data_IF_105851567744
#
_entry.id   IF_105851567744
#
_cell.length_a   1.000
_cell.length_b   1.000
_cell.length_c   1.000
_cell.angle_alpha   90.00
_cell.angle_beta   90.00
_cell.angle_gamma   90.00
#
_symmetry.space_group_name_H-M   'P 1'
#
loop_
_entity.id
_entity.type
_entity.pdbx_description
1 polymer ?
#
# COMPACT_ATOMS: atom_id res chain seq x y z
N UNK A 1 -34.08 -59.25 -5.99
CA UNK A 1 -34.30 -58.29 -5.10
C UNK A 1 -32.39 -57.94 -4.85
N UNK A 2 -31.97 -59.03 -4.30
CA UNK A 2 -30.61 -59.04 -3.93
C UNK A 2 -29.83 -59.07 -5.55
N UNK A 3 -30.04 -59.87 -6.67
CA UNK A 3 -29.19 -59.82 -7.32
C UNK A 3 -29.07 -58.09 -8.20
N UNK A 4 -29.98 -57.30 -8.04
CA UNK A 4 -29.53 -55.92 -8.31
C UNK A 4 -29.20 -54.89 -7.09
N UNK A 5 -28.99 -54.95 -6.54
CA UNK A 5 -28.13 -54.78 -5.46
C UNK A 5 -26.32 -55.02 -5.35
N UNK A 6 -26.42 -56.01 -6.05
CA UNK A 6 -25.00 -56.75 -5.96
C UNK A 6 -24.19 -55.83 -7.53
N UNK A 7 -25.35 -55.81 -8.60
CA UNK A 7 -25.12 -55.15 -10.10
C UNK A 7 -24.67 -53.64 -9.95
N UNK A 8 -25.28 -52.69 -8.57
CA UNK A 8 -25.31 -51.39 -8.17
C UNK A 8 -23.90 -51.49 -7.82
N UNK A 9 -23.73 -52.61 -6.88
CA UNK A 9 -22.39 -52.27 -6.23
C UNK A 9 -21.06 -52.34 -6.93
N UNK A 10 -21.31 -53.38 -8.16
CA UNK A 10 -20.25 -53.43 -9.27
C UNK A 10 -20.11 -52.47 -10.09
N UNK A 11 -21.34 -51.71 -10.56
CA UNK A 11 -21.11 -50.48 -11.13
C UNK A 11 -20.37 -49.20 -10.64
N UNK A 12 -20.75 -49.24 -8.85
CA UNK A 12 -20.00 -48.28 -8.50
C UNK A 12 -18.86 -48.13 -8.29
N UNK A 13 -18.33 -49.67 -7.91
CA UNK A 13 -16.75 -50.25 -8.28
C UNK A 13 -15.93 -49.81 -9.40
N UNK A 14 -16.85 -49.93 -10.50
CA UNK A 14 -16.26 -49.61 -11.83
C UNK A 14 -16.41 -48.36 -12.19
N UNK A 15 -17.09 -47.57 -11.25
CA UNK A 15 -17.01 -46.09 -11.61
C UNK A 15 -16.02 -45.32 -11.00
N UNK A 16 -15.85 -45.71 -9.87
CA UNK A 16 -14.32 -45.07 -8.96
C UNK A 16 -13.45 -45.36 -9.87
N UNK A 17 -12.56 -46.27 -10.01
CA UNK A 17 -11.45 -45.81 -10.91
C UNK A 17 -11.66 -45.10 -12.80
N UNK A 18 -12.64 -44.94 -13.02
CA UNK A 18 -13.13 -43.72 -14.20
C UNK A 18 -13.19 -42.60 -13.99
N UNK A 19 -13.50 -42.33 -12.58
CA UNK A 19 -13.43 -41.10 -12.31
C UNK A 19 -12.06 -40.47 -11.35
N UNK A 20 -11.36 -41.41 -10.98
CA UNK A 20 -9.73 -41.43 -10.44
C UNK A 20 -9.08 -40.77 -11.97
N UNK A 21 -8.97 -42.07 -13.08
CA UNK A 21 -8.54 -41.71 -14.48
C UNK A 21 -8.68 -39.77 -14.54
N UNK A 22 -10.50 -39.90 -14.81
CA UNK A 22 -10.96 -38.57 -15.74
C UNK A 22 -10.06 -37.59 -14.93
N UNK A 23 -9.89 -37.23 -13.62
CA UNK A 23 -9.12 -36.29 -12.31
C UNK A 23 -7.73 -36.34 -12.68
N UNK A 24 -6.51 -37.75 -12.45
CA UNK A 24 -5.61 -37.66 -12.72
C UNK A 24 -4.95 -37.76 -14.10
N UNK A 25 -5.45 -37.88 -15.06
CA UNK A 25 -4.81 -37.96 -16.20
C UNK A 25 -5.06 -35.95 -16.62
N UNK A 26 -5.83 -35.74 -16.76
CA UNK A 26 -5.26 -33.80 -16.56
C UNK A 26 -4.68 -33.49 -15.63
N UNK A 27 -4.37 -33.70 -14.56
CA UNK A 27 -3.12 -33.52 -13.51
C UNK A 27 -2.30 -33.73 -14.16
N UNK A 28 -1.94 -35.17 -14.52
CA UNK A 28 -0.84 -35.67 -15.23
C UNK A 28 -0.40 -34.62 -16.39
N UNK A 29 -1.24 -34.07 -17.26
CA UNK A 29 -0.83 -33.21 -18.39
C UNK A 29 -0.79 -31.96 -18.02
N UNK A 30 -1.32 -31.69 -16.95
CA UNK A 30 -1.16 -30.25 -16.59
C UNK A 30 0.68 -29.96 -15.81
N UNK A 31 0.66 -31.09 -15.17
CA UNK A 31 2.12 -31.22 -14.32
C UNK A 31 3.06 -31.34 -16.10
N UNK A 32 3.13 -31.80 -16.95
CA UNK A 32 3.63 -32.08 -17.82
C UNK A 32 4.22 -30.86 -18.69
N UNK A 33 2.98 -30.12 -18.85
CA UNK A 33 2.80 -28.69 -19.33
C UNK A 33 3.33 -27.99 -18.75
N UNK A 34 2.84 -28.00 -17.30
CA UNK A 34 4.16 -26.78 -16.45
C UNK A 34 5.50 -27.19 -15.98
N UNK A 35 6.13 -28.18 -17.07
CA UNK A 35 7.38 -28.17 -16.45
C UNK A 35 7.88 -28.02 -17.62
N UNK A 36 7.66 -28.24 -19.19
CA UNK A 36 8.00 -28.15 -20.36
C UNK A 36 8.45 -26.91 -20.75
N UNK A 37 7.52 -25.56 -20.24
CA UNK A 37 7.97 -24.38 -20.33
C UNK A 37 8.96 -24.05 -19.15
N UNK A 38 9.90 -24.07 -19.06
CA UNK A 38 10.92 -23.21 -18.19
C UNK A 38 11.88 -22.30 -19.28
N UNK A 39 11.21 -21.14 -19.19
CA UNK A 39 11.71 -19.49 -18.84
C UNK A 39 12.69 -19.79 -18.38
N UNK A 40 13.91 -19.35 -18.23
CA UNK A 40 15.16 -18.98 -17.41
C UNK A 40 14.64 -18.32 -16.90
N UNK A 41 14.07 -18.57 -15.76
CA UNK A 41 13.92 -17.99 -14.84
C UNK A 41 15.43 -18.24 -13.63
N UNK A 42 16.09 -17.11 -12.56
CA UNK A 42 17.04 -17.36 -11.61
C UNK A 42 15.99 -18.86 -10.50
N UNK A 43 17.30 -19.76 -10.11
CA UNK A 43 16.74 -20.53 -9.14
C UNK A 43 15.91 -20.16 -8.27
N UNK A 44 14.92 -21.17 -7.31
CA UNK A 44 14.02 -20.96 -6.89
C UNK A 44 13.41 -22.33 -5.94
N UNK A 45 12.65 -22.30 -5.56
CA UNK A 45 11.47 -23.54 -4.22
C UNK A 45 10.45 -23.67 -5.85
N UNK A 46 10.34 -25.07 -5.74
CA UNK A 46 9.61 -25.41 -7.06
C UNK A 46 8.09 -25.40 -6.12
N UNK A 47 7.30 -24.57 -7.15
CA UNK A 47 5.61 -24.73 -6.96
C UNK A 47 5.00 -25.65 -7.94
N UNK A 48 3.93 -25.32 -7.28
CA UNK A 48 2.60 -26.06 -7.56
C UNK A 48 2.19 -25.73 -9.35
N UNK A 49 1.55 -26.45 -9.74
CA UNK A 49 1.66 -25.94 -11.51
C UNK A 49 0.64 -24.48 -11.28
N UNK A 50 -0.59 -24.79 -10.54
CA UNK A 50 -1.47 -23.61 -10.65
C UNK A 50 -1.11 -22.72 -9.44
N UNK A 51 -1.08 -22.86 -8.33
CA UNK A 51 -0.99 -22.22 -6.74
C UNK A 51 0.44 -21.63 -7.17
N UNK A 52 1.60 -22.63 -7.58
CA UNK A 52 2.89 -22.09 -7.73
C UNK A 52 3.37 -22.06 -5.72
N UNK A 53 4.15 -21.49 -5.22
CA UNK A 53 4.18 -21.10 -3.89
C UNK A 53 3.73 -20.54 -2.77
N UNK A 54 2.55 -20.46 -3.23
CA UNK A 54 1.21 -20.27 -2.16
C UNK A 54 1.11 -21.05 -0.77
N UNK A 55 1.63 -22.10 -0.97
CA UNK A 55 1.55 -23.20 0.32
C UNK A 55 2.43 -22.88 1.39
N UNK A 56 3.61 -22.16 0.82
CA UNK A 56 4.80 -21.36 1.82
C UNK A 56 4.59 -19.61 2.32
N UNK A 57 3.34 -19.30 1.66
CA UNK A 57 3.03 -17.80 2.03
C UNK A 57 3.62 -17.63 3.45
N UNK A 58 3.11 -18.40 4.39
CA UNK A 58 3.52 -17.94 6.07
C UNK A 58 5.05 -17.93 5.82
N UNK A 59 5.68 -18.57 5.36
CA UNK A 59 6.84 -18.52 5.76
C UNK A 59 7.37 -17.11 4.54
N UNK A 60 6.89 -17.07 3.81
CA UNK A 60 7.01 -15.36 2.85
C UNK A 60 7.25 -13.93 3.62
N UNK A 61 7.74 -14.41 5.32
CA UNK A 61 8.48 -13.22 6.14
C UNK A 61 10.04 -12.83 5.43
N UNK A 62 10.25 -11.59 6.06
CA UNK A 62 11.27 -10.77 5.51
C UNK A 62 12.35 -11.72 6.17
N UNK A 63 12.56 -12.85 7.30
CA UNK A 63 13.11 -13.72 7.75
C UNK A 63 13.21 -15.00 7.07
N UNK A 64 12.04 -15.60 6.10
CA UNK A 64 11.88 -16.53 5.86
C UNK A 64 12.46 -16.75 4.10
N UNK A 65 12.30 -15.18 3.68
CA UNK A 65 13.12 -14.89 2.52
C UNK A 65 14.31 -14.87 2.87
N UNK A 66 15.62 -14.39 3.43
CA UNK A 66 16.67 -14.50 3.93
C UNK A 66 16.91 -16.02 3.65
N UNK A 67 16.20 -16.57 4.67
CA UNK A 67 16.79 -18.00 4.30
C UNK A 67 16.50 -18.76 3.28
N UNK A 68 15.78 -18.54 2.24
CA UNK A 68 15.40 -18.82 1.01
C UNK A 68 16.54 -18.12 0.28
N UNK A 69 17.19 -17.00 0.34
CA UNK A 69 18.18 -16.69 -0.15
C UNK A 69 19.89 -17.13 -0.07
N UNK A 70 19.77 -17.54 1.49
CA UNK A 70 20.90 -18.55 1.72
C UNK A 70 21.18 -20.07 0.83
N UNK A 71 19.61 -20.25 0.76
CA UNK A 71 19.80 -21.61 -0.31
C UNK A 71 19.65 -21.49 -1.62
N UNK A 72 19.19 -20.38 -2.47
CA UNK A 72 18.78 -20.00 -4.22
C UNK A 72 19.97 -19.10 -4.57
N UNK A 73 20.79 -18.52 -3.14
CA UNK A 73 21.41 -17.19 -3.61
C UNK A 73 20.97 -15.83 -3.52
N UNK A 74 21.46 -14.38 -4.34
CA UNK A 74 21.36 -13.35 -4.01
C UNK A 74 19.80 -12.89 -4.86
N UNK A 75 19.44 -13.59 -5.47
CA UNK A 75 18.21 -13.61 -6.78
C UNK A 75 17.74 -15.08 -6.93
N UNK A 76 16.50 -15.02 -6.48
CA UNK A 76 15.80 -16.38 -6.78
C UNK A 76 14.39 -15.85 -6.73
N UNK A 77 13.35 -16.59 -7.57
CA UNK A 77 12.61 -16.63 -8.24
C UNK A 77 11.33 -17.46 -7.32
N UNK A 78 10.20 -16.57 -7.23
CA UNK A 78 8.99 -17.40 -6.73
C UNK A 78 7.53 -17.12 -7.58
N UNK A 79 6.51 -18.54 -7.46
CA UNK A 79 5.70 -18.02 -8.42
C UNK A 79 4.74 -18.06 -7.29
N UNK A 80 4.00 -17.39 -7.75
CA UNK A 80 2.54 -16.99 -6.78
C UNK A 80 1.25 -16.99 -7.77
N UNK A 81 0.31 -17.98 -7.83
CA UNK A 81 -0.78 -18.39 -8.76
C UNK A 81 0.31 -18.22 -10.21
N UNK A 82 -0.42 -17.48 -10.96
CA UNK A 82 -0.13 -16.79 -12.04
C UNK A 82 0.84 -15.96 -12.23
N UNK A 83 1.06 -15.38 -11.24
CA UNK A 83 2.42 -14.13 -10.84
C UNK A 83 3.63 -14.66 -10.61
N UNK A 84 4.75 -14.39 -11.40
CA UNK A 84 5.80 -14.55 -11.70
C UNK A 84 6.50 -13.04 -10.66
N UNK A 85 7.36 -13.73 -9.22
CA UNK A 85 8.16 -12.57 -8.30
C UNK A 85 9.83 -13.26 -8.71
N UNK A 86 10.87 -12.02 -8.50
CA UNK A 86 12.02 -12.21 -8.18
C UNK A 86 12.11 -11.35 -7.16
N UNK A 87 13.26 -12.30 -6.08
CA UNK A 87 13.15 -11.93 -5.05
C UNK A 87 14.82 -11.67 -5.04
N UNK A 88 15.07 -10.24 -4.50
CA UNK A 88 16.35 -9.57 -4.83
C UNK A 88 17.08 -9.84 -3.02
N UNK A 89 17.79 -10.12 -2.76
CA UNK A 89 18.73 -10.36 -1.06
C UNK A 89 20.36 -10.20 -1.19
N UNK A 90 20.75 -9.29 -2.54
CA UNK A 90 21.74 -9.45 -2.22
C UNK A 90 22.20 -7.70 -2.47
N UNK A 91 23.53 -7.20 -1.90
CA UNK A 91 24.03 -5.72 -2.42
C UNK A 91 23.75 -5.34 -3.60
N UNK A 92 24.72 -6.43 -4.18
CA UNK A 92 25.02 -5.46 -5.70
C UNK A 92 23.80 -5.61 -6.65
N UNK A 93 22.86 -6.58 -6.60
CA UNK A 93 21.32 -7.04 -7.04
C UNK A 93 20.47 -6.29 -7.18
N UNK A 94 20.66 -5.80 -5.34
CA UNK A 94 19.64 -4.72 -5.07
C UNK A 94 19.96 -2.92 -5.78
N UNK A 95 21.41 -3.04 -5.91
CA UNK A 95 21.81 -1.93 -6.61
C UNK A 95 21.44 -1.77 -7.99
N UNK A 96 21.38 -2.79 -8.82
CA UNK A 96 21.44 -3.17 -10.12
C UNK A 96 19.94 -2.65 -10.35
N UNK A 97 18.93 -3.40 -9.77
CA UNK A 97 17.51 -3.28 -9.31
C UNK A 97 17.19 -1.44 -9.19
N UNK A 98 17.56 -1.10 -7.97
CA UNK A 98 17.20 0.34 -7.65
C UNK A 98 18.23 1.42 -7.80
N UNK A 99 18.82 1.29 -8.71
CA UNK A 99 19.86 1.90 -9.13
C UNK A 99 20.11 2.46 -10.04
N UNK A 100 20.93 1.65 -10.88
CA UNK A 100 21.01 1.09 -12.58
C UNK A 100 20.64 0.89 -13.54
N UNK A 101 18.78 0.42 -12.90
CA UNK A 101 17.62 0.04 -13.82
C UNK A 101 16.41 0.57 -13.02
N UNK A 102 16.66 1.25 -12.89
CA UNK A 102 15.54 2.12 -11.27
C UNK A 102 14.54 2.70 -12.89
N UNK A 103 14.47 3.03 -13.93
CA UNK A 103 13.76 3.26 -14.43
C UNK A 103 13.03 2.27 -15.19
N UNK A 104 13.45 0.91 -15.04
CA UNK A 104 12.41 -0.31 -15.76
C UNK A 104 12.00 -0.73 -14.51
N UNK A 105 12.49 -0.53 -13.17
CA UNK A 105 11.76 -1.65 -11.71
C UNK A 105 11.19 -0.67 -10.96
N UNK A 106 11.02 0.76 -11.55
CA UNK A 106 10.37 1.75 -10.43
C UNK A 106 8.67 1.46 -10.42
N UNK A 107 7.84 0.88 -11.09
CA UNK A 107 6.48 0.73 -10.94
C UNK A 107 6.43 -0.17 -10.19
N UNK A 108 4.86 -0.23 -9.34
CA UNK A 108 4.38 -0.63 -8.67
C UNK A 108 3.39 -1.87 -8.90
N UNK A 109 3.22 -3.48 -8.52
CA UNK A 109 2.58 -3.74 -8.66
C UNK A 109 1.06 -3.68 -8.77
N UNK A 110 0.35 -3.64 -9.44
CA UNK A 110 -1.51 -3.45 -9.22
C UNK A 110 -2.25 -4.42 -8.57
N UNK A 111 -2.36 -4.42 -7.17
CA UNK A 111 -3.36 -5.16 -6.29
C UNK A 111 -4.27 -4.54 -6.50
N UNK A 112 -6.13 -5.24 -6.06
CA UNK A 112 -7.02 -4.69 -5.50
C UNK A 112 -7.40 -3.48 -4.64
N UNK A 113 -6.46 -4.07 -3.91
CA UNK A 113 -5.95 -3.04 -2.47
C UNK A 113 -5.73 -1.67 -3.00
N UNK A 114 -5.05 -1.90 -3.38
CA UNK A 114 -4.03 -0.64 -3.63
C UNK A 114 -4.84 0.04 -4.84
N UNK A 115 -4.76 -0.53 -5.91
CA UNK A 115 -5.96 0.30 -7.00
C UNK A 115 -6.91 1.15 -6.34
N UNK A 116 -8.01 0.08 -5.29
CA UNK A 116 -9.20 0.79 -4.62
C UNK A 116 -8.84 1.82 -3.63
N UNK A 117 -7.91 1.46 -2.72
CA UNK A 117 -7.63 2.62 -1.40
C UNK A 117 -6.65 3.97 -2.12
N UNK A 118 -6.25 3.67 -3.18
CA UNK A 118 -5.38 4.81 -3.55
C UNK A 118 -5.92 5.50 -4.85
N UNK A 119 -7.14 5.77 -5.07
CA UNK A 119 -7.77 6.28 -5.95
C UNK A 119 -7.64 5.84 -7.72
N UNK A 120 -7.25 4.46 -7.85
CA UNK A 120 -6.79 4.19 -8.79
C UNK A 120 -4.97 4.63 -9.40
N UNK A 121 -4.66 4.04 -8.17
CA UNK A 121 -3.29 4.73 -8.19
C UNK A 121 -2.06 6.04 -8.59
N UNK A 122 -3.58 7.38 -8.11
CA UNK A 122 -3.64 8.43 -8.12
C UNK A 122 -2.43 9.18 -6.79
N UNK A 123 -1.61 8.18 -6.36
CA UNK A 123 -0.70 8.93 -5.26
C UNK A 123 0.95 8.55 -5.59
N UNK A 124 1.56 9.13 -4.93
CA UNK A 124 2.90 8.73 -4.80
C UNK A 124 3.76 7.69 -4.72
N UNK A 125 3.09 6.64 -4.34
CA UNK A 125 3.65 5.38 -3.40
C UNK A 125 3.47 4.16 -4.72
N UNK A 126 2.12 4.48 -5.12
CA UNK A 126 1.96 3.28 -6.38
C UNK A 126 1.17 3.96 -7.47
N UNK A 127 1.69 4.95 -7.43
CA UNK A 127 1.71 5.43 -9.16
C UNK A 127 2.58 4.81 -10.05
N UNK A 128 2.52 4.71 -11.36
CA UNK A 128 3.54 4.65 -12.46
C UNK A 128 4.35 5.77 -12.40
N UNK A 129 5.66 4.84 -12.94
CA UNK A 129 6.41 5.83 -13.09
C UNK A 129 6.15 7.02 -14.41
N UNK A 130 5.90 7.90 -14.54
CA UNK A 130 5.61 8.96 -15.48
C UNK A 130 5.60 10.65 -15.27
N UNK A 131 4.94 11.53 -15.72
CA UNK A 131 4.91 12.78 -15.32
C UNK A 131 4.08 13.38 -14.48
N UNK A 132 3.06 12.48 -13.93
CA UNK A 132 2.28 12.57 -13.18
C UNK A 132 2.99 12.19 -12.09
N UNK A 133 4.20 11.14 -11.65
CA UNK A 133 4.31 10.90 -10.54
C UNK A 133 5.42 12.00 -10.64
N UNK A 134 6.44 11.86 -11.70
CA UNK A 134 7.79 13.29 -11.68
C UNK A 134 6.88 14.67 -10.53
N UNK A 135 5.65 15.19 -11.06
CA UNK A 135 5.10 16.49 -10.90
C UNK A 135 4.96 16.18 -9.18
N UNK A 136 4.47 14.94 -8.79
CA UNK A 136 3.46 14.87 -7.45
C UNK A 136 4.83 14.86 -6.61
N UNK A 137 6.02 14.07 -7.03
CA UNK A 137 7.29 14.14 -6.12
C UNK A 137 8.08 15.38 -5.80
N UNK A 138 8.14 16.11 -7.53
CA UNK A 138 8.12 17.25 -7.08
C UNK A 138 7.65 18.11 -6.09
N UNK A 139 6.47 18.26 -6.05
CA UNK A 139 5.55 18.91 -5.05
C UNK A 139 5.69 18.60 -3.66
N UNK A 140 5.90 17.41 -3.17
CA UNK A 140 5.94 16.82 -2.07
C UNK A 140 7.46 17.27 -1.50
N UNK A 141 8.89 17.10 -2.66
CA UNK A 141 9.81 17.62 -2.33
C UNK A 141 10.03 18.97 -2.06
N UNK A 142 9.47 19.73 -2.73
CA UNK A 142 9.73 21.63 -2.61
C UNK A 142 8.65 22.19 -1.36
N UNK A 143 7.38 21.60 -1.72
CA UNK A 143 6.82 22.04 -0.77
C UNK A 143 6.50 21.11 0.43
N UNK A 144 6.50 20.20 0.66
CA UNK A 144 5.45 19.31 1.97
C UNK A 144 7.27 18.72 2.92
N UNK A 145 7.76 18.55 2.00
CA UNK A 145 9.39 18.43 2.90
C UNK A 145 10.58 19.18 2.64
N UNK A 146 9.92 20.29 2.66
CA UNK A 146 11.38 21.73 2.26
C UNK A 146 11.25 22.10 3.83
N UNK A 147 12.72 22.34 3.86
CA UNK A 147 13.05 23.08 4.99
C UNK A 147 12.79 24.50 5.54
N UNK A 148 11.99 24.83 4.31
CA UNK A 148 11.47 26.41 4.92
C UNK A 148 10.30 25.85 5.58
N UNK A 149 9.46 24.83 5.54
CA UNK A 149 8.52 25.08 6.84
C UNK A 149 8.97 24.98 8.04
N UNK A 150 9.60 26.21 8.64
CA UNK A 150 9.89 26.65 9.81
C UNK A 150 9.13 25.99 11.19
N UNK A 151 7.94 26.08 10.92
CA UNK A 151 6.90 25.95 11.60
C UNK A 151 6.67 24.51 11.89
N UNK A 152 7.53 23.82 11.04
CA UNK A 152 7.36 22.24 11.39
C UNK A 152 8.50 21.89 12.31
N UNK A 153 9.44 22.61 12.04
CA UNK A 153 10.28 22.16 13.02
C UNK A 153 10.41 22.87 14.55
N UNK A 154 9.90 23.93 14.67
CA UNK A 154 9.37 24.13 15.56
C UNK A 154 7.84 23.47 16.44
N UNK A 155 7.48 22.97 16.15
CA UNK A 155 6.09 22.09 16.08
C UNK A 155 6.90 20.62 16.23
N UNK A 156 8.43 20.18 16.38
CA UNK A 156 8.98 18.66 16.11
C UNK A 156 9.65 18.90 17.58
N UNK A 157 10.28 20.45 17.50
CA UNK A 157 10.76 20.94 18.94
C UNK A 157 9.53 20.65 19.99
N UNK A 158 8.84 21.71 20.02
CA UNK A 158 7.99 21.73 20.98
C UNK A 158 7.46 20.05 21.69
N UNK A 159 6.88 19.36 20.65
CA UNK A 159 6.58 18.01 20.63
C UNK A 159 7.65 16.81 21.67
N UNK A 160 9.09 17.21 20.87
CA UNK A 160 10.39 16.32 21.55
C UNK A 160 10.44 17.04 23.06
N UNK A 161 10.58 18.50 23.41
CA UNK A 161 10.48 19.45 24.67
C UNK A 161 9.58 18.47 25.71
N UNK A 162 7.88 18.65 25.01
CA UNK A 162 7.13 18.03 25.68
C UNK A 162 7.23 16.30 26.35
N UNK A 163 8.03 15.42 25.39
CA UNK A 163 8.35 13.98 25.79
C UNK A 163 9.26 14.03 26.41
N UNK A 164 10.14 14.78 26.64
CA UNK A 164 11.41 14.78 27.41
C UNK A 164 10.88 15.46 29.16
N UNK A 165 10.33 16.42 28.59
CA UNK A 165 9.60 17.35 29.96
C UNK A 165 8.41 15.96 30.73
N UNK A 166 7.90 14.94 30.04
CA UNK A 166 7.26 13.62 30.49
C UNK A 166 8.09 12.59 31.66
N UNK A 167 9.13 12.25 30.89
CA UNK A 167 10.40 11.57 31.05
C UNK A 167 11.06 11.82 32.17
N UNK A 168 11.56 13.35 32.01
CA UNK A 168 12.07 14.30 33.61
C UNK A 168 11.40 14.46 34.77
N UNK A 169 9.63 14.36 34.61
CA UNK A 169 8.87 14.41 35.30
C UNK A 169 8.49 13.05 36.11
N UNK A 170 8.60 12.06 35.56
CA UNK A 170 8.53 10.23 35.84
C UNK A 170 10.37 10.30 36.37
N UNK A 171 10.89 10.86 36.67
CA UNK A 171 12.36 10.12 36.65
C UNK A 171 12.06 9.32 38.37
N UNK A 172 12.59 7.78 38.28
CA UNK A 172 12.23 7.12 39.14
C UNK A 172 10.88 6.27 39.12
N UNK A 173 10.17 6.27 38.23
CA UNK A 173 8.97 5.35 38.05
C UNK A 173 9.14 4.97 36.55
N UNK A 174 8.66 3.59 36.44
CA UNK A 174 8.39 2.88 35.35
C UNK A 174 7.73 3.64 34.30
N UNK A 175 8.06 3.89 32.99
CA UNK A 175 7.16 4.55 31.89
C UNK A 175 7.31 3.52 30.61
N UNK A 176 6.15 4.22 29.41
CA UNK A 176 6.05 3.22 28.45
C UNK A 176 6.68 3.91 26.89
N UNK A 177 8.03 3.92 27.21
CA UNK A 177 8.48 4.52 26.09
C UNK A 177 7.66 4.28 24.53
N UNK A 178 7.66 3.32 24.40
CA UNK A 178 6.47 2.46 23.05
C UNK A 178 5.74 3.69 23.19
N UNK A 179 5.01 4.01 23.96
CA UNK A 179 3.44 4.74 24.10
C UNK A 179 3.87 6.21 23.70
N UNK A 180 4.99 6.70 24.36
CA UNK A 180 5.84 8.31 24.23
C UNK A 180 6.51 7.94 22.84
N UNK A 181 7.05 7.00 22.30
CA UNK A 181 7.53 7.65 20.73
C UNK A 181 6.25 7.47 19.91
N UNK A 182 5.34 6.73 20.29
CA UNK A 182 4.28 6.32 19.54
C UNK A 182 3.14 8.07 19.39
N UNK A 183 3.34 8.47 20.25
CA UNK A 183 2.45 9.57 20.73
C UNK A 183 3.26 10.77 20.13
N UNK A 184 4.56 10.42 20.49
CA UNK A 184 5.07 11.81 19.46
C UNK A 184 5.51 11.89 17.90
N UNK A 185 5.21 10.62 17.73
CA UNK A 185 5.37 10.30 15.85
C UNK A 185 4.35 10.79 15.54
N UNK A 186 2.79 10.72 16.41
CA UNK A 186 1.61 10.57 16.23
C UNK A 186 1.67 12.23 15.70
N UNK A 187 2.12 13.19 17.11
CA UNK A 187 1.31 14.67 17.26
C UNK A 187 2.19 15.21 16.17
N UNK A 188 3.52 15.19 15.99
CA UNK A 188 4.21 15.66 14.46
C UNK A 188 4.20 15.59 13.49
N UNK A 189 3.41 14.06 13.22
CA UNK A 189 2.65 13.58 11.84
C UNK A 189 1.35 14.35 11.65
N UNK A 190 0.75 14.55 12.95
CA UNK A 190 -0.68 15.31 12.50
C UNK A 190 -0.82 16.50 12.78
N UNK A 191 0.15 17.32 13.24
CA UNK A 191 0.67 18.85 12.91
C UNK A 191 0.94 19.19 11.82
N UNK A 192 2.01 18.09 11.49
CA UNK A 192 2.70 18.76 9.74
C UNK A 192 1.68 18.19 9.04
N UNK A 193 0.65 18.00 9.09
CA UNK A 193 -0.08 17.32 7.91
C UNK A 193 -1.93 18.52 7.77
N UNK A 194 -2.08 18.78 8.95
CA UNK A 194 -3.07 19.31 9.29
C UNK A 194 -3.12 20.41 10.08
N UNK A 195 -1.69 21.18 10.75
CA UNK A 195 -1.94 22.33 11.49
C UNK A 195 -2.61 22.60 13.19
N UNK A 196 -3.33 21.53 13.24
CA UNK A 196 -3.61 21.34 14.67
C UNK A 196 -2.87 20.71 15.68
N UNK A 197 -3.08 21.31 16.96
CA UNK A 197 -2.36 20.12 18.15
C UNK A 197 -3.44 19.83 18.84
N UNK A 198 -4.77 19.61 17.96
CA UNK A 198 -6.03 19.10 18.72
C UNK A 198 -5.76 17.61 18.87
N UNK A 199 -5.89 17.01 19.87
CA UNK A 199 -6.64 15.63 19.92
C UNK A 199 -7.63 15.17 19.24
N UNK A 200 -8.19 15.86 19.28
CA UNK A 200 -9.67 15.71 18.44
C UNK A 200 -9.44 15.04 17.17
N UNK A 201 -9.79 14.07 16.99
CA UNK A 201 -10.04 13.42 15.48
C UNK A 201 -8.48 12.42 14.97
N UNK A 202 -7.12 12.75 16.21
CA UNK A 202 -5.79 12.03 16.13
C UNK A 202 -6.32 10.53 16.14
N UNK A 203 -7.06 9.94 16.71
CA UNK A 203 -6.95 8.43 17.36
C UNK A 203 -7.84 7.96 16.36
N UNK A 204 -8.76 8.77 15.87
CA UNK A 204 -9.47 8.31 14.72
C UNK A 204 -8.72 7.84 13.31
N UNK A 205 -7.77 8.64 12.83
CA UNK A 205 -7.08 8.84 12.20
C UNK A 205 -5.70 8.14 12.04
N UNK A 206 -6.11 7.50 13.00
CA UNK A 206 -4.37 6.47 13.85
C UNK A 206 -5.55 5.13 13.34
N UNK A 207 -6.69 5.04 13.73
CA UNK A 207 -7.38 4.27 13.53
C UNK A 207 -7.56 3.53 11.81
N UNK A 208 -7.43 4.62 11.17
CA UNK A 208 -8.02 4.82 9.57
C UNK A 208 -6.47 3.96 8.77
N UNK A 209 -5.50 5.00 9.38
CA UNK A 209 -4.10 4.43 9.04
C UNK A 209 -3.60 2.68 9.15
N UNK A 210 -4.26 2.25 10.34
CA UNK A 210 -4.07 0.94 10.41
C UNK A 210 -4.87 -0.07 10.40
N UNK A 211 -5.85 0.47 9.65
CA UNK A 211 -6.96 0.01 8.73
C UNK A 211 -6.21 -0.56 7.30
N UNK A 212 -5.90 0.67 6.61
CA UNK A 212 -4.98 0.89 5.41
C UNK A 212 -3.84 -0.37 5.53
N UNK A 213 -2.78 -0.32 6.41
CA UNK A 213 -1.89 -1.25 6.27
C UNK A 213 -2.41 -2.24 6.59
N UNK A 214 -3.34 -2.82 7.39
CA UNK A 214 -3.89 -4.29 7.36
C UNK A 214 -4.47 -4.77 5.75
N UNK A 215 -4.84 -3.38 5.19
CA UNK A 215 -5.55 -4.15 3.50
C UNK A 215 -4.69 -4.03 2.95
N UNK A 216 -3.26 -3.13 3.20
CA UNK A 216 -2.30 -3.29 1.85
C UNK A 216 -1.79 -4.82 2.06
N UNK A 217 -1.89 -4.97 2.91
CA UNK A 217 -0.80 -6.17 3.52
C UNK A 217 -2.12 -7.27 3.83
N UNK A 218 -3.08 -7.48 3.33
CA UNK A 218 -3.63 -8.49 3.02
C UNK A 218 -4.29 -9.50 1.65
N UNK A 219 -3.59 -10.83 1.95
CA UNK A 219 -4.05 -11.66 1.04
C UNK A 219 -5.04 -11.85 0.40
N UNK A 220 -5.36 -11.74 -1.27
CA UNK A 220 -6.02 -11.29 -2.03
C UNK A 220 -5.92 -12.42 -2.71
N UNK A 221 -6.81 -13.55 -2.91
CA UNK A 221 -6.59 -14.75 -4.41
C UNK A 221 -7.04 -14.05 -5.39
N UNK A 222 -7.72 -13.03 -5.74
CA UNK A 222 -7.53 -12.56 -7.41
C UNK A 222 -6.64 -11.45 -7.67
N UNK A 223 -5.67 -11.36 -6.92
CA UNK A 223 -4.14 -10.53 -7.40
C UNK A 223 -3.26 -11.33 -8.52
N UNK A 224 -3.35 -12.82 -7.67
CA UNK A 224 -2.66 -13.83 -8.28
C UNK A 224 -2.93 -14.94 -9.18
N UNK A 225 -4.74 -15.23 -9.10
CA UNK A 225 -5.15 -15.93 -10.00
C UNK A 225 -6.49 -15.52 -10.29
N UNK A 226 -6.67 -14.27 -11.59
CA UNK A 226 -7.51 -13.50 -12.18
C UNK A 226 -8.85 -14.47 -12.72
N UNK A 227 -9.04 -15.53 -12.90
CA UNK A 227 -10.24 -16.21 -12.95
C UNK A 227 -11.07 -16.53 -11.68
N UNK A 228 -10.15 -16.80 -10.43
CA UNK A 228 -11.17 -16.84 -9.14
C UNK A 228 -11.32 -15.22 -8.44
N UNK A 229 -11.60 -14.33 -9.41
CA UNK A 229 -11.56 -12.92 -8.76
C UNK A 229 -13.50 -13.12 -8.07
N UNK A 230 -14.21 -14.40 -8.57
CA UNK A 230 -15.59 -14.36 -7.52
C UNK A 230 -15.37 -14.89 -6.34
N UNK A 231 -13.87 -15.75 -6.25
CA UNK A 231 -14.13 -16.33 -4.71
C UNK A 231 -13.27 -15.00 -3.51
N UNK A 232 -13.99 -15.22 -2.18
CA UNK A 232 -13.55 -14.83 -1.38
C UNK A 232 -13.53 -13.08 -0.86
N UNK A 233 -14.01 -12.37 -2.46
CA UNK A 233 -13.64 -10.86 -2.22
C UNK A 233 -15.28 -10.30 -1.09
N UNK A 234 -15.87 -10.82 -1.22
CA UNK A 234 -16.90 -9.93 -0.18
C UNK A 234 -16.37 -9.21 0.85
N UNK A 235 -16.21 -9.51 2.29
CA UNK A 235 -15.56 -9.41 3.08
C UNK A 235 -14.34 -8.46 2.59
N UNK A 236 -13.46 -8.04 1.87
CA UNK A 236 -12.21 -7.53 1.42
C UNK A 236 -12.86 -6.37 0.88
N UNK A 237 -13.74 -6.36 0.23
CA UNK A 237 -14.40 -5.54 -0.80
C UNK A 237 -15.23 -4.55 0.05
N UNK A 238 -15.97 -5.08 1.52
CA UNK A 238 -16.81 -4.39 2.34
C UNK A 238 -15.81 -3.80 2.91
N UNK A 239 -14.86 -4.47 3.67
CA UNK A 239 -13.42 -3.16 4.62
C UNK A 239 -12.84 -2.30 3.53
N UNK A 240 -12.34 -2.77 2.27
CA UNK A 240 -11.87 -1.45 1.36
C UNK A 240 -13.32 -0.41 1.42
N UNK A 241 -14.21 -0.89 1.31
CA UNK A 241 -15.27 0.50 1.03
C UNK A 241 -15.09 1.03 1.99
N UNK A 242 -15.51 0.58 3.05
CA UNK A 242 -15.81 1.13 4.65
C UNK A 242 -14.26 1.73 4.95
N UNK A 243 -12.72 1.50 4.93
CA UNK A 243 -11.72 2.16 5.03
C UNK A 243 -11.60 3.21 4.08
N UNK A 244 -11.83 3.12 3.01
CA UNK A 244 -12.08 4.22 1.54
C UNK A 244 -13.43 5.32 2.29
N UNK A 245 -14.48 5.16 2.40
CA UNK A 245 -15.35 5.79 3.46
C UNK A 245 -15.06 6.54 4.55
N UNK A 246 -14.18 6.16 5.64
CA UNK A 246 -13.84 6.61 6.32
C UNK A 246 -12.25 7.60 6.25
N UNK A 247 -11.45 7.12 5.06
CA UNK A 247 -10.88 8.26 4.76
C UNK A 247 -11.10 9.68 4.02
N UNK A 248 -12.26 9.19 3.05
CA UNK A 248 -12.80 10.74 2.37
C UNK A 248 -13.68 11.51 3.11
N UNK A 249 -14.38 10.79 4.28
CA UNK A 249 -15.13 11.43 5.46
C UNK A 249 -14.29 12.36 6.25
N UNK A 250 -12.63 12.14 6.84
CA UNK A 250 -12.18 12.43 7.00
C UNK A 250 -11.13 13.62 7.04
N UNK A 251 -10.71 13.62 5.58
CA UNK A 251 -9.91 14.49 4.66
C UNK A 251 -10.86 15.66 4.15
N UNK A 252 -12.10 14.62 3.75
CA UNK A 252 -13.13 16.09 3.60
C UNK A 252 -13.30 16.99 4.15
N UNK A 253 -13.83 16.69 5.86
CA UNK A 253 -13.68 17.39 6.58
C UNK A 253 -12.62 18.31 6.64
N UNK A 254 -11.81 18.17 6.60
CA UNK A 254 -10.22 18.88 7.25
C UNK A 254 -10.15 19.30 5.69
N UNK A 255 -10.11 19.23 5.04
CA UNK A 255 -10.49 20.15 3.62
C UNK A 255 -11.15 21.06 3.30
N UNK A 256 -12.55 20.81 3.81
CA UNK A 256 -13.51 22.00 3.88
C UNK A 256 -13.31 23.26 5.26
N UNK A 257 -12.84 22.48 6.25
CA UNK A 257 -12.30 23.66 7.07
C UNK A 257 -11.10 24.37 6.92
N UNK A 258 -10.14 24.05 5.68
CA UNK A 258 -9.10 24.82 5.05
C UNK A 258 -9.74 25.90 4.42
N UNK A 259 -10.75 25.20 4.01
CA UNK A 259 -11.30 25.83 2.61
C UNK A 259 -12.07 27.21 3.10
N UNK A 260 -12.90 27.05 4.21
CA UNK A 260 -13.71 28.07 5.88
C UNK A 260 -12.91 28.99 5.95
N UNK A 261 -11.70 28.47 6.67
CA UNK A 261 -10.52 29.75 7.18
C UNK A 261 -9.77 30.45 6.09
N UNK A 262 -9.60 30.05 4.96
CA UNK A 262 -9.16 30.76 3.83
C UNK A 262 -10.21 31.48 3.30
N UNK A 263 -11.41 31.63 3.05
CA UNK A 263 -12.88 32.28 3.13
C UNK A 263 -12.65 33.45 4.02
N UNK A 264 -12.85 33.35 5.02
CA UNK A 264 -12.67 33.90 6.20
C UNK A 264 -11.65 34.97 6.69
N UNK A 265 -10.29 34.58 6.04
CA UNK A 265 -9.50 35.91 6.21
C UNK A 265 -8.91 35.73 7.54
N UNK A 266 -8.95 34.60 8.17
CA UNK A 266 -8.38 34.25 9.73
C UNK A 266 -7.14 34.09 9.49
N UNK A 267 -6.40 35.63 10.16
CA UNK A 267 -4.73 35.69 10.14
C UNK A 267 -4.56 35.75 11.51
N UNK A 268 -3.86 35.09 11.71
CA UNK A 268 -2.90 34.78 13.47
C UNK A 268 -2.81 36.04 14.03
N UNK A 269 -2.57 35.94 15.21
CA UNK A 269 -2.31 37.18 16.48
C UNK A 269 -1.09 37.91 15.39
N UNK A 270 -0.13 37.35 14.68
CA UNK A 270 1.12 38.11 13.94
C UNK A 270 1.35 38.53 12.54
N UNK A 271 0.33 38.53 12.17
CA UNK A 271 -0.19 38.71 10.43
C UNK A 271 0.58 37.48 10.01
N UNK A 272 0.83 36.59 9.75
CA UNK A 272 1.11 35.81 8.53
C UNK A 272 -0.14 34.47 9.22
N UNK A 273 -0.18 33.98 7.71
CA UNK A 273 -0.97 32.93 8.16
C UNK A 273 -0.32 31.32 8.15
N UNK A 274 0.03 30.55 8.55
CA UNK A 274 0.74 29.38 9.11
C UNK A 274 0.08 28.69 8.48
N UNK A 275 0.96 27.84 7.24
CA UNK A 275 0.28 27.22 6.08
C UNK A 275 0.83 25.90 6.49
N UNK A 276 0.11 24.78 6.16
CA UNK A 276 -0.11 23.15 6.54
C UNK A 276 0.10 22.96 5.17
N UNK A 277 0.01 21.19 5.07
CA UNK A 277 0.31 20.62 4.08
C UNK A 277 -1.09 21.11 3.14
N UNK A 278 -2.53 20.72 3.41
CA UNK A 278 -3.52 20.62 3.16
C UNK A 278 -3.62 22.47 2.53
N UNK A 279 -2.86 23.30 2.81
CA UNK A 279 -3.19 24.30 2.06
C UNK A 279 -2.02 24.37 1.11
N UNK A 280 -1.01 24.11 1.09
CA UNK A 280 -0.18 23.98 0.47
C UNK A 280 -0.37 23.32 -1.13
N UNK A 281 -1.12 22.26 -1.01
CA UNK A 281 -1.83 21.35 -2.02
C UNK A 281 -3.27 21.47 -2.35
N UNK A 282 -3.32 22.89 -1.70
CA UNK A 282 -4.88 23.52 -2.19
C UNK A 282 -4.66 24.42 -2.82
N UNK A 283 -3.55 24.93 -2.46
CA UNK A 283 -2.70 26.26 -3.32
C UNK A 283 -2.17 26.50 -4.61
N UNK A 284 -1.52 24.77 -4.80
CA UNK A 284 -0.81 24.57 -5.83
C UNK A 284 -2.29 23.91 -6.63
N UNK A 285 -3.04 23.73 -6.47
CA UNK A 285 -4.32 22.69 -7.32
C UNK A 285 -4.88 24.25 -7.61
N UNK A 286 -5.12 25.09 -6.89
CA UNK A 286 -5.87 26.35 -7.28
C UNK A 286 -4.76 27.58 -8.33
N UNK A 287 -3.51 26.94 -8.51
CA UNK A 287 -2.44 28.09 -9.45
C UNK A 287 -2.46 27.25 -10.44
N UNK A 288 -2.43 25.76 -10.71
CA UNK A 288 -2.40 25.00 -12.36
C UNK A 288 -3.99 25.17 -12.66
N UNK A 289 -5.02 25.44 -11.95
CA UNK A 289 -6.29 25.73 -12.83
C UNK A 289 -6.51 26.93 -13.59
N UNK A 290 -5.46 27.83 -12.52
CA UNK A 290 -5.35 29.60 -13.68
C UNK A 290 -4.71 29.29 -14.65
N UNK A 291 -3.26 28.80 -14.34
CA UNK A 291 -2.64 28.74 -15.72
C UNK A 291 -3.26 27.70 -16.38
N UNK A 292 -3.79 26.73 -16.56
CA UNK A 292 -4.54 25.79 -17.31
C UNK A 292 -5.43 26.83 -18.41
N UNK A 293 -6.16 27.82 -18.26
CA UNK A 293 -7.12 28.53 -18.85
C UNK A 293 -6.10 29.35 -19.98
N UNK A 294 -5.24 29.82 -19.59
CA UNK A 294 -4.15 30.71 -20.62
C UNK A 294 -3.10 29.82 -21.60
N UNK A 295 -2.62 28.57 -21.44
CA UNK A 295 -2.04 28.15 -22.68
C UNK A 295 -1.37 26.34 -22.50
N UNK A 296 -1.52 25.64 -23.43
CA UNK A 296 -1.13 24.17 -23.76
C UNK A 296 -1.94 23.08 -23.07
N UNK A 297 -2.79 22.67 -23.80
CA UNK A 297 -3.38 21.99 -23.34
C UNK A 297 -3.85 20.63 -23.36
N UNK A 298 -1.81 20.13 -23.38
CA UNK A 298 -1.87 18.49 -23.23
C UNK A 298 -1.19 17.94 -22.87
N UNK A 299 -0.46 18.37 -21.60
CA UNK A 299 0.23 17.94 -20.90
C UNK A 299 0.29 18.49 -19.56
N UNK A 300 -0.75 19.51 -18.52
CA UNK A 300 -0.90 19.58 -17.57
C UNK A 300 -1.63 18.91 -16.79
N UNK A 301 -0.94 18.08 -16.41
CA UNK A 301 -1.84 17.08 -15.33
C UNK A 301 -2.62 17.46 -14.25
N UNK A 302 -4.40 17.51 -14.37
CA UNK A 302 -5.10 17.90 -13.33
C UNK A 302 -4.95 16.97 -12.26
N UNK A 303 -4.24 17.80 -11.00
CA UNK A 303 -4.51 17.35 -10.14
C UNK A 303 -6.11 17.34 -9.58
N UNK A 304 -6.47 16.46 -8.89
CA UNK A 304 -7.94 16.81 -7.92
C UNK A 304 -7.77 16.44 -6.67
N UNK A 305 -9.28 16.86 -6.28
CA UNK A 305 -9.29 16.43 -4.65
C UNK A 305 -8.64 14.82 -4.32
N UNK A 306 -8.93 13.89 -5.33
CA UNK A 306 -8.86 12.29 -4.64
C UNK A 306 -7.14 12.49 -4.91
N UNK A 307 -6.66 12.86 -6.04
CA UNK A 307 -4.87 13.07 -5.32
C UNK A 307 -4.90 13.93 -4.32
N UNK A 308 -5.64 15.14 -3.69
CA UNK A 308 -4.85 15.73 -2.35
C UNK A 308 -4.67 14.49 -1.61
N UNK A 309 -5.96 13.62 -1.02
CA UNK A 309 -6.42 12.68 -0.39
C UNK A 309 -5.40 11.69 -0.80
N UNK A 310 -5.10 11.20 -1.90
CA UNK A 310 -4.17 9.95 -1.80
C UNK A 310 -2.36 10.67 -1.56
N UNK A 311 -2.46 11.65 -1.24
CA UNK A 311 -1.03 12.19 -1.02
C UNK A 311 -0.82 12.31 0.52
N UNK A 312 -2.02 12.44 0.72
CA UNK A 312 -1.94 12.64 2.61
C UNK A 312 -2.01 11.43 2.74
N UNK A 313 -2.25 10.53 2.59
CA UNK A 313 -2.56 9.14 2.65
C UNK A 313 -0.83 8.60 2.59
N UNK A 314 -0.25 8.83 1.33
CA UNK A 314 1.21 8.49 1.41
C UNK A 314 2.12 8.85 2.27
N UNK A 315 2.18 10.35 2.46
CA UNK A 315 3.30 10.97 2.94
C UNK A 315 3.15 10.52 4.93
N UNK A 316 2.27 9.96 4.99
CA UNK A 316 2.31 9.94 6.83
C UNK A 316 2.12 8.08 7.13
#
# INVERSE_FOLDING_TARGET
>A
MVQNNINSILEALQAQPMLLFFFIIPLFFLYLFSTSRRKRYPPGPLGWPLIGNMMMMDQLTHRGLAKLAQKYGGVFHLKMGYVHKIVISGPEEARQVLQVQDNIYSNRPKTVAISYLTYDRADMAFADYGPFWRQMRKLCVMKLFSRKRAESWDSVRDEVDSMVKIVTTNTGTSINLGELVFCLTRNIIYRAAFGTSSDEGQDYFIKILQEFSKLFGAFNMADFIPWLRWIGQQGLNVRLAKARASLDGFIDSIIDDHIERKKANVINHDGYRETDMVDELLAFYSEETKVNESEDLQNAIRLTRDNIKAIIMVSF
#
